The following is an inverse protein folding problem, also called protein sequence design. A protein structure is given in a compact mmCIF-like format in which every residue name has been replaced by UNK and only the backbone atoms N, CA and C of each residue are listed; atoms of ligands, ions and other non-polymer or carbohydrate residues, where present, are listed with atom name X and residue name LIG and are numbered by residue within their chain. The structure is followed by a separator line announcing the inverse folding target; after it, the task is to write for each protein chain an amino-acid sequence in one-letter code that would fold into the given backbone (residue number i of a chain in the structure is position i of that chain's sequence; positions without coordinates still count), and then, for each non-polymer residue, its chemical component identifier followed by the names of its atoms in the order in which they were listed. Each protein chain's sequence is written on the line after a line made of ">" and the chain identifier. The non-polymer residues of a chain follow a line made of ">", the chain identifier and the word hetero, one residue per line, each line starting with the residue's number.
data_IF_599369028398
#
_entry.id   IF_599369028398
#
_cell.length_a   1.000
_cell.length_b   1.000
_cell.length_c   1.000
_cell.angle_alpha   90.00
_cell.angle_beta   90.00
_cell.angle_gamma   90.00
#
_symmetry.space_group_name_H-M   'P 1'
#
loop_
_entity.id
_entity.type
_entity.pdbx_description
1 polymer ?
#
# COMPACT_ATOMS: atom_id res chain seq x y z
N UNK A 1 28.73 -24.15 39.99
CA UNK A 1 27.70 -24.86 39.34
C UNK A 1 26.51 -25.22 40.02
N UNK A 2 24.89 -25.31 39.22
CA UNK A 2 24.17 -26.11 39.90
C UNK A 2 23.98 -27.17 40.50
N UNK A 3 25.10 -28.47 40.17
CA UNK A 3 25.21 -29.44 40.77
C UNK A 3 26.13 -28.96 42.18
N UNK A 4 27.28 -28.32 41.91
CA UNK A 4 28.11 -27.96 43.26
C UNK A 4 26.78 -27.22 44.37
N UNK A 5 26.18 -26.83 44.12
CA UNK A 5 24.87 -25.92 44.89
C UNK A 5 24.64 -27.05 45.68
N UNK A 6 24.10 -27.64 44.90
CA UNK A 6 23.00 -28.92 44.98
C UNK A 6 23.72 -29.68 46.23
N UNK A 7 24.93 -30.06 45.83
CA UNK A 7 25.67 -30.77 46.98
C UNK A 7 26.08 -30.16 48.24
N UNK A 8 26.59 -28.62 47.78
CA UNK A 8 26.59 -28.24 49.22
C UNK A 8 25.50 -27.94 50.39
N UNK A 9 24.20 -27.76 49.45
CA UNK A 9 22.90 -27.72 50.44
C UNK A 9 22.94 -28.73 50.98
N UNK A 10 22.92 -30.61 50.46
CA UNK A 10 23.31 -31.23 51.20
C UNK A 10 24.01 -31.74 52.53
N UNK A 11 25.07 -31.42 51.89
CA UNK A 11 26.36 -31.41 52.95
C UNK A 11 25.44 -30.18 54.43
N UNK A 12 25.51 -29.22 53.65
CA UNK A 12 24.99 -28.30 54.70
C UNK A 12 24.00 -29.00 55.61
N UNK A 13 22.68 -29.71 55.52
CA UNK A 13 22.12 -30.27 55.70
C UNK A 13 22.22 -31.72 56.36
N UNK A 14 23.19 -32.42 56.03
CA UNK A 14 23.68 -33.50 57.11
C UNK A 14 24.35 -33.23 58.38
N UNK A 15 24.90 -31.76 58.21
CA UNK A 15 25.45 -31.02 59.49
C UNK A 15 24.37 -31.37 60.88
N UNK A 16 23.08 -31.26 60.43
CA UNK A 16 22.04 -30.89 61.18
C UNK A 16 21.16 -32.02 61.79
N UNK A 17 21.88 -33.76 61.30
CA UNK A 17 21.69 -34.77 61.20
C UNK A 17 22.95 -35.66 61.64
N UNK A 18 23.38 -35.50 62.57
CA UNK A 18 24.49 -36.30 62.85
C UNK A 18 24.67 -38.16 62.79
N UNK A 19 23.50 -38.53 62.34
CA UNK A 19 23.24 -40.10 62.06
C UNK A 19 23.36 -40.23 61.06
N UNK A 20 23.52 -39.48 60.08
CA UNK A 20 23.69 -39.65 58.85
C UNK A 20 24.82 -39.78 58.10
N UNK A 21 25.46 -40.82 57.57
CA UNK A 21 26.92 -40.56 57.70
C UNK A 21 27.18 -41.38 55.66
N UNK A 22 27.99 -40.55 55.20
CA UNK A 22 27.95 -40.35 53.76
C UNK A 22 29.15 -41.28 53.68
N UNK A 23 28.37 -42.40 53.12
CA UNK A 23 29.34 -44.01 52.66
C UNK A 23 30.69 -43.76 51.32
N UNK A 24 29.63 -43.37 50.41
CA UNK A 24 30.63 -43.11 49.37
C UNK A 24 30.05 -41.87 48.68
N UNK A 25 30.64 -41.39 47.33
CA UNK A 25 30.18 -40.31 46.48
C UNK A 25 30.94 -40.76 45.11
N UNK A 26 29.79 -39.97 44.41
CA UNK A 26 30.15 -40.34 42.89
C UNK A 26 29.78 -39.63 41.85
N UNK A 27 30.65 -39.52 41.24
CA UNK A 27 30.66 -38.20 40.25
C UNK A 27 30.07 -39.08 38.84
N UNK A 28 28.52 -38.70 38.13
CA UNK A 28 27.80 -39.63 37.49
C UNK A 28 27.81 -38.55 36.20
N UNK A 29 28.44 -37.07 36.24
CA UNK A 29 28.34 -36.22 34.99
C UNK A 29 26.79 -35.72 34.80
N UNK A 30 26.57 -34.97 34.03
CA UNK A 30 25.49 -34.60 34.22
C UNK A 30 24.35 -35.67 33.65
N UNK A 31 24.67 -36.21 32.66
CA UNK A 31 24.16 -37.28 31.98
C UNK A 31 23.96 -38.54 32.88
N UNK A 32 24.50 -38.59 33.72
CA UNK A 32 24.93 -39.91 34.67
C UNK A 32 25.74 -41.00 33.57
N UNK A 33 26.62 -40.62 32.99
CA UNK A 33 27.32 -42.00 31.92
C UNK A 33 27.75 -42.79 32.30
N UNK A 34 28.55 -42.51 33.46
CA UNK A 34 29.44 -43.27 34.56
C UNK A 34 29.03 -43.87 35.60
N UNK A 35 27.69 -43.73 35.49
CA UNK A 35 26.78 -44.08 37.54
C UNK A 35 27.03 -45.62 37.44
N UNK A 36 26.74 -46.30 36.72
CA UNK A 36 26.22 -47.60 36.91
C UNK A 36 27.26 -48.37 36.54
N UNK A 37 28.48 -47.84 35.85
CA UNK A 37 30.40 -48.66 36.64
C UNK A 37 30.32 -48.71 37.78
N UNK A 38 29.94 -46.85 38.53
CA UNK A 38 30.60 -46.34 39.65
C UNK A 38 29.71 -47.20 40.68
N UNK A 39 28.38 -46.95 40.91
CA UNK A 39 27.72 -48.27 41.71
C UNK A 39 28.23 -49.87 41.92
N UNK A 40 28.41 -50.64 40.56
CA UNK A 40 29.11 -51.27 40.65
C UNK A 40 30.00 -51.60 40.95
N UNK A 41 31.02 -51.01 41.16
CA UNK A 41 32.84 -51.01 41.95
C UNK A 41 32.46 -50.69 43.51
N UNK A 42 31.39 -49.91 44.01
CA UNK A 42 30.87 -49.46 45.69
C UNK A 42 30.23 -51.20 45.68
N UNK A 43 29.14 -51.43 45.38
CA UNK A 43 28.49 -52.41 46.05
C UNK A 43 29.89 -54.15 45.64
N UNK A 44 30.67 -53.67 44.81
CA UNK A 44 31.82 -54.84 44.79
C UNK A 44 32.39 -54.85 45.95
N UNK A 45 32.73 -53.55 46.32
CA UNK A 45 33.80 -53.37 47.91
C UNK A 45 32.57 -53.57 49.03
N UNK A 46 31.67 -53.97 49.18
CA UNK A 46 30.31 -54.44 49.96
C UNK A 46 29.94 -53.46 50.62
N UNK A 47 30.34 -51.95 50.22
CA UNK A 47 29.19 -50.72 50.52
C UNK A 47 28.52 -50.55 50.33
N UNK A 48 27.08 -51.11 51.45
CA UNK A 48 25.56 -50.89 50.91
C UNK A 48 24.97 -49.77 51.39
N UNK A 49 24.30 -48.70 51.00
CA UNK A 49 23.95 -47.23 51.44
C UNK A 49 22.59 -47.89 51.47
N UNK A 50 21.50 -47.70 52.96
CA UNK A 50 20.15 -47.40 53.14
C UNK A 50 19.45 -46.80 52.24
N UNK A 51 20.25 -45.09 51.95
CA UNK A 51 19.42 -44.35 50.92
C UNK A 51 20.53 -43.85 49.73
N UNK A 52 20.15 -43.33 48.46
CA UNK A 52 20.76 -42.72 47.89
C UNK A 52 20.27 -41.82 47.29
N UNK A 53 20.93 -40.58 47.61
CA UNK A 53 20.38 -39.21 47.14
C UNK A 53 21.03 -38.69 45.52
N UNK A 54 20.33 -38.71 44.88
CA UNK A 54 20.72 -38.36 43.38
C UNK A 54 20.39 -37.04 42.74
N UNK A 55 21.36 -36.26 42.38
CA UNK A 55 21.29 -34.31 41.83
C UNK A 55 20.34 -34.89 40.63
N UNK A 56 19.96 -35.67 40.09
CA UNK A 56 18.78 -35.76 39.02
C UNK A 56 18.07 -37.03 39.50
N UNK A 57 17.17 -36.97 38.86
CA UNK A 57 16.02 -38.29 38.68
C UNK A 57 16.49 -39.05 37.92
N UNK A 58 17.45 -38.71 36.47
CA UNK A 58 17.77 -39.40 35.18
C UNK A 58 18.91 -40.23 35.95
N UNK A 59 19.44 -39.49 36.95
CA UNK A 59 20.91 -40.33 37.38
C UNK A 59 20.16 -41.41 38.20
N UNK A 60 19.45 -40.79 39.45
CA UNK A 60 18.89 -41.82 40.37
C UNK A 60 17.97 -43.01 39.79
N UNK A 61 17.80 -43.34 38.61
CA UNK A 61 16.66 -44.17 37.83
C UNK A 61 18.11 -45.44 37.69
N UNK A 62 19.03 -44.68 37.15
CA UNK A 62 20.42 -45.73 36.29
C UNK A 62 21.06 -46.02 37.66
N UNK A 63 20.96 -45.45 39.04
CA UNK A 63 21.58 -46.00 40.07
C UNK A 63 20.40 -47.34 40.87
N UNK A 64 19.58 -46.82 40.64
CA UNK A 64 18.19 -47.80 40.97
C UNK A 64 18.40 -48.88 40.31
N UNK A 65 18.68 -48.95 38.68
CA UNK A 65 17.98 -50.05 37.82
C UNK A 65 19.74 -51.14 38.18
N UNK A 66 20.91 -50.26 38.11
CA UNK A 66 22.16 -50.70 38.72
C UNK A 66 22.48 -51.79 39.59
N UNK A 67 21.60 -50.98 41.20
CA UNK A 67 21.46 -52.06 42.30
C UNK A 67 20.69 -52.76 42.18
N UNK A 68 19.65 -52.81 40.93
CA UNK A 68 18.34 -53.78 40.89
C UNK A 68 19.12 -54.90 40.20
N UNK A 69 20.34 -54.51 39.27
CA UNK A 69 21.34 -55.58 38.89
C UNK A 69 21.91 -56.77 39.58
N UNK A 70 21.87 -56.31 40.84
CA UNK A 70 22.71 -56.85 41.92
C UNK A 70 21.86 -57.66 43.04
N UNK A 71 20.71 -57.52 42.75
CA UNK A 71 19.71 -57.77 43.29
C UNK A 71 19.02 -57.02 44.79
N UNK A 72 19.65 -55.52 44.71
CA UNK A 72 19.41 -54.51 45.38
C UNK A 72 18.29 -54.00 45.34
N UNK A 73 17.04 -53.63 46.31
CA UNK A 73 16.20 -52.70 46.24
C UNK A 73 17.01 -51.11 47.03
N UNK A 74 17.68 -50.52 46.24
CA UNK A 74 18.04 -49.13 46.87
C UNK A 74 17.06 -48.08 47.23
N UNK A 75 16.69 -47.19 48.16
CA UNK A 75 15.84 -46.07 48.13
C UNK A 75 16.76 -44.94 47.42
N UNK A 76 16.36 -44.56 46.58
CA UNK A 76 17.06 -43.58 45.78
C UNK A 76 15.89 -42.35 45.78
N UNK A 77 16.21 -41.18 46.36
CA UNK A 77 15.80 -39.64 46.37
C UNK A 77 16.66 -38.91 45.30
N UNK A 78 15.97 -38.25 44.20
CA UNK A 78 15.97 -37.95 42.97
C UNK A 78 15.52 -36.28 43.01
N UNK A 79 16.27 -35.26 42.47
CA UNK A 79 16.08 -34.27 41.99
C UNK A 79 15.54 -33.84 40.65
N UNK A 80 14.50 -32.88 40.38
CA UNK A 80 14.02 -32.21 39.34
C UNK A 80 12.57 -32.51 39.23
N UNK A 81 11.88 -33.61 39.33
CA UNK A 81 10.68 -33.89 39.58
C UNK A 81 9.41 -33.69 38.56
N UNK A 82 10.11 -33.77 37.57
CA UNK A 82 9.28 -33.44 35.88
C UNK A 82 8.06 -34.06 36.15
N UNK A 83 7.07 -33.34 35.29
CA UNK A 83 6.26 -34.61 35.16
C UNK A 83 5.63 -34.68 33.32
N UNK A 84 6.82 -35.85 33.14
CA UNK A 84 6.87 -35.86 32.12
C UNK A 84 7.19 -37.44 32.34
N UNK A 85 6.64 -38.43 30.94
CA UNK A 85 6.66 -39.52 31.13
C UNK A 85 7.95 -40.43 31.53
N UNK A 86 9.20 -39.95 31.53
CA UNK A 86 10.78 -40.31 31.87
C UNK A 86 11.17 -39.14 32.91
N UNK A 87 10.13 -38.22 33.34
CA UNK A 87 10.64 -37.70 34.83
C UNK A 87 10.20 -38.27 36.00
N UNK A 88 10.47 -37.52 36.85
CA UNK A 88 11.08 -38.00 38.45
C UNK A 88 9.65 -38.16 39.00
N UNK A 89 8.32 -37.62 38.21
CA UNK A 89 6.87 -37.85 39.27
C UNK A 89 6.68 -39.22 38.36
N UNK A 90 7.03 -39.74 37.15
CA UNK A 90 6.98 -41.30 36.46
C UNK A 90 7.49 -42.03 37.23
N UNK A 91 8.89 -41.79 37.70
CA UNK A 91 9.45 -42.83 38.51
C UNK A 91 9.51 -43.15 40.00
N UNK A 92 8.86 -42.13 40.45
CA UNK A 92 7.97 -42.35 42.08
C UNK A 92 7.18 -43.08 41.54
N UNK A 93 6.23 -42.87 41.00
CA UNK A 93 4.71 -43.56 40.64
C UNK A 93 5.38 -45.28 40.24
N UNK A 94 6.71 -45.43 39.49
CA UNK A 94 6.83 -46.36 38.81
C UNK A 94 7.88 -47.83 40.53
N UNK A 95 8.22 -47.12 40.91
CA UNK A 95 8.92 -47.12 42.60
C UNK A 95 10.28 -47.38 42.18
N UNK A 96 10.58 -46.40 41.45
CA UNK A 96 12.24 -46.46 40.63
C UNK A 96 12.82 -45.85 41.34
N UNK A 97 12.45 -44.28 41.98
CA UNK A 97 13.12 -43.44 42.77
C UNK A 97 11.81 -43.54 44.45
N UNK A 98 12.03 -43.70 45.58
CA UNK A 98 11.51 -43.50 46.57
C UNK A 98 10.93 -41.79 46.80
N UNK A 99 11.61 -40.67 46.46
CA UNK A 99 11.16 -39.84 46.36
C UNK A 99 11.69 -38.84 45.07
N UNK A 100 11.19 -37.75 44.25
CA UNK A 100 11.63 -36.42 43.48
C UNK A 100 11.43 -35.23 44.63
N UNK A 101 12.92 -34.53 44.49
CA UNK A 101 12.29 -33.20 44.86
C UNK A 101 11.75 -32.13 43.69
N UNK A 102 11.01 -31.24 43.95
CA UNK A 102 10.53 -30.63 42.36
C UNK A 102 11.63 -29.27 42.49
N UNK A 103 11.65 -29.40 41.07
CA UNK A 103 13.14 -28.19 40.99
C UNK A 103 11.81 -27.07 40.12
N UNK A 104 12.06 -25.77 41.24
CA UNK A 104 10.72 -24.96 40.34
C UNK A 104 11.80 -23.72 39.84
N UNK A 105 11.47 -23.92 38.30
CA UNK A 105 12.36 -22.86 37.12
C UNK A 105 12.25 -22.38 37.25
N UNK A 106 11.15 -21.65 37.69
CA UNK A 106 11.11 -19.44 37.95
C UNK A 106 10.95 -19.11 37.26
N UNK A 107 10.72 -19.69 36.06
CA UNK A 107 10.60 -18.93 34.53
C UNK A 107 9.66 -17.42 34.60
N UNK A 108 8.11 -17.77 34.89
CA UNK A 108 7.30 -16.71 35.35
C UNK A 108 7.64 -15.79 36.52
N UNK A 109 8.30 -15.69 37.45
CA UNK A 109 8.83 -14.86 38.29
C UNK A 109 9.87 -13.70 37.81
N UNK A 110 10.66 -14.76 36.50
CA UNK A 110 11.81 -13.94 36.15
C UNK A 110 10.85 -12.99 35.21
N UNK A 111 10.59 -13.31 34.42
CA UNK A 111 9.19 -12.64 33.38
C UNK A 111 8.46 -11.34 34.42
N UNK A 112 8.22 -11.52 35.60
CA UNK A 112 7.53 -10.44 36.32
C UNK A 112 8.33 -9.66 36.80
N UNK A 113 10.05 -10.18 37.65
CA UNK A 113 10.79 -9.49 38.30
C UNK A 113 11.21 -8.59 36.89
N UNK A 114 11.86 -8.92 35.71
CA UNK A 114 11.91 -8.14 34.47
C UNK A 114 11.15 -6.79 33.99
N UNK A 115 9.52 -7.17 33.86
CA UNK A 115 8.62 -6.38 33.97
C UNK A 115 8.85 -5.29 34.36
N UNK A 116 9.10 -5.68 36.34
CA UNK A 116 9.23 -4.64 36.77
C UNK A 116 10.24 -3.30 36.77
N UNK A 117 11.44 -3.99 36.41
CA UNK A 117 12.87 -3.40 36.08
C UNK A 117 12.46 -2.76 35.02
N UNK A 118 12.05 -3.28 34.16
CA UNK A 118 11.93 -2.45 32.84
C UNK A 118 10.71 -0.96 32.75
N UNK A 119 10.09 -1.00 34.48
CA UNK A 119 8.95 0.06 34.35
C UNK A 119 9.32 0.59 35.43
N UNK A 120 10.69 0.40 36.14
CA UNK A 120 11.40 0.92 37.26
C UNK A 120 10.77 1.11 38.45
N UNK A 121 9.97 0.06 38.66
CA UNK A 121 9.25 -0.19 39.84
C UNK A 121 10.50 -1.04 40.83
N UNK A 122 9.82 -1.26 42.28
CA UNK A 122 10.45 -2.14 43.01
C UNK A 122 10.19 -3.64 43.11
N UNK A 123 11.68 -4.34 42.98
CA UNK A 123 11.91 -5.52 43.37
C UNK A 123 12.83 -6.12 44.16
N UNK A 124 12.12 -7.37 44.35
CA UNK A 124 12.86 -7.85 45.23
C UNK A 124 14.38 -8.62 44.36
N UNK A 125 15.68 -8.15 45.41
CA UNK A 125 17.04 -9.25 44.28
C UNK A 125 16.69 -10.19 44.97
N UNK A 126 16.75 -10.92 45.84
CA UNK A 126 16.43 -12.62 46.53
C UNK A 126 15.08 -12.66 46.37
N UNK A 127 14.85 -14.05 45.68
CA UNK A 127 13.74 -14.71 45.13
C UNK A 127 13.51 -15.85 45.93
N UNK A 128 12.95 -16.44 46.78
CA UNK A 128 13.20 -17.77 46.79
C UNK A 128 12.06 -18.48 46.53
N UNK A 129 12.55 -19.69 45.97
CA UNK A 129 11.46 -20.33 45.45
C UNK A 129 11.17 -21.35 45.88
N UNK A 130 9.91 -21.92 46.44
CA UNK A 130 9.03 -22.97 46.40
C UNK A 130 9.44 -24.38 46.26
N UNK A 131 10.35 -25.46 47.12
CA UNK A 131 10.29 -26.91 46.33
C UNK A 131 9.25 -27.55 47.05
N UNK A 132 8.63 -28.22 46.45
CA UNK A 132 7.73 -29.91 47.10
C UNK A 132 8.68 -31.02 46.54
N UNK A 133 8.03 -32.32 47.87
CA UNK A 133 8.45 -33.34 47.50
C UNK A 133 7.60 -34.27 47.06
N UNK A 134 7.75 -34.99 45.90
CA UNK A 134 7.17 -36.04 45.59
C UNK A 134 7.41 -37.40 45.78
N UNK A 135 6.30 -38.67 46.84
CA UNK A 135 6.79 -39.68 47.63
C UNK A 135 5.20 -40.22 46.76
N UNK A 136 5.81 -41.83 46.88
CA UNK A 136 4.50 -42.59 46.46
C UNK A 136 3.24 -42.27 46.76
N UNK A 137 2.83 -41.48 47.80
CA UNK A 137 1.56 -41.38 48.18
C UNK A 137 0.79 -39.80 47.54
N UNK A 138 1.63 -38.24 47.14
CA UNK A 138 1.97 -37.44 46.76
C UNK A 138 1.89 -37.33 44.92
N UNK A 139 2.68 -38.63 44.38
CA UNK A 139 2.94 -38.56 43.37
C UNK A 139 1.61 -38.82 42.54
N UNK A 140 0.47 -39.11 42.35
CA UNK A 140 -0.67 -39.45 41.85
C UNK A 140 -1.20 -38.34 41.57
N UNK A 141 -1.17 -37.68 43.13
CA UNK A 141 -1.86 -35.88 42.96
C UNK A 141 -1.29 -35.36 41.93
N UNK A 142 -0.16 -35.10 41.73
CA UNK A 142 0.76 -34.42 41.43
C UNK A 142 0.05 -34.87 39.42
N UNK A 143 0.05 -35.89 39.39
CA UNK A 143 0.02 -36.26 37.98
C UNK A 143 -1.26 -35.46 37.25
N UNK A 144 -1.60 -35.96 38.35
CA UNK A 144 -3.51 -35.19 38.25
C UNK A 144 -3.29 -34.15 37.46
N UNK A 145 -2.76 -33.43 38.51
CA UNK A 145 -2.94 -31.85 38.43
C UNK A 145 -1.86 -31.55 37.25
N UNK A 146 -0.42 -31.56 36.73
CA UNK A 146 0.31 -31.82 35.75
C UNK A 146 -0.76 -31.44 34.39
N UNK A 147 -1.83 -33.03 34.07
CA UNK A 147 -2.33 -33.18 33.62
C UNK A 147 -3.30 -32.52 32.94
N UNK A 148 -4.14 -31.67 34.23
CA UNK A 148 -5.19 -30.69 33.92
C UNK A 148 -4.71 -29.76 33.50
N UNK A 149 -3.19 -29.37 33.87
CA UNK A 149 -3.08 -27.53 33.87
C UNK A 149 -2.50 -27.80 32.40
N UNK A 150 -1.55 -28.97 31.18
CA UNK A 150 -1.71 -28.74 30.17
C UNK A 150 -3.09 -29.20 29.02
N UNK A 151 -4.01 -29.78 29.64
CA UNK A 151 -4.71 -30.00 28.80
C UNK A 151 -5.47 -28.52 29.13
N UNK A 152 -5.62 -27.62 30.25
CA UNK A 152 -5.25 -26.19 29.52
C UNK A 152 -5.30 -25.16 29.12
N UNK A 153 -3.69 -25.69 29.37
CA UNK A 153 -2.87 -24.89 28.30
C UNK A 153 -3.08 -25.23 26.60
N UNK A 154 -3.26 -26.02 26.28
CA UNK A 154 -3.77 -27.02 25.35
C UNK A 154 -5.34 -25.82 24.51
N UNK A 155 -5.96 -26.04 25.60
CA UNK A 155 -7.51 -25.22 25.21
C UNK A 155 -6.92 -23.94 25.19
N UNK A 156 -6.11 -23.30 25.94
CA UNK A 156 -5.83 -21.45 25.56
C UNK A 156 -4.91 -21.35 24.55
N UNK A 157 -4.13 -22.16 24.46
CA UNK A 157 -3.65 -22.01 22.59
C UNK A 157 -4.29 -22.20 21.61
N UNK A 158 -5.40 -23.06 21.68
CA UNK A 158 -6.35 -23.37 20.76
C UNK A 158 -7.02 -22.19 20.60
N UNK A 159 -8.00 -21.62 21.41
CA UNK A 159 -8.91 -20.33 21.60
C UNK A 159 -7.73 -19.01 20.94
N UNK A 160 -6.42 -18.84 21.85
CA UNK A 160 -6.12 -18.12 20.79
C UNK A 160 -5.83 -18.27 19.51
N UNK A 161 -5.35 -19.33 18.98
CA UNK A 161 -5.47 -19.39 17.38
C UNK A 161 -6.51 -19.63 16.54
N UNK A 162 -7.87 -19.58 17.29
CA UNK A 162 -9.35 -19.48 16.73
C UNK A 162 -9.88 -17.70 17.18
N UNK A 163 -8.94 -17.17 18.07
CA UNK A 163 -9.35 -15.87 17.91
C UNK A 163 -8.53 -15.00 17.13
N UNK A 164 -7.14 -15.11 16.52
CA UNK A 164 -6.63 -15.07 15.82
C UNK A 164 -7.29 -15.25 14.38
N UNK A 165 -7.45 -16.46 14.02
CA UNK A 165 -8.78 -16.71 13.12
C UNK A 165 -9.67 -15.61 12.88
N UNK A 166 -10.54 -15.27 13.61
CA UNK A 166 -11.57 -14.40 13.43
C UNK A 166 -11.14 -13.14 13.71
N UNK A 167 -10.40 -12.52 14.21
CA UNK A 167 -9.58 -11.15 13.65
C UNK A 167 -9.52 -11.01 12.63
N UNK A 168 -8.54 -11.62 12.28
CA UNK A 168 -7.98 -11.53 10.81
C UNK A 168 -9.27 -12.08 9.45
N UNK A 169 -10.06 -12.51 9.87
CA UNK A 169 -11.09 -12.62 8.80
C UNK A 169 -12.01 -11.37 9.67
N UNK A 170 -12.24 -10.86 9.99
CA UNK A 170 -12.80 -9.60 10.76
C UNK A 170 -12.23 -8.21 10.43
N UNK A 171 -10.91 -8.46 10.26
CA UNK A 171 -10.25 -7.19 9.29
C UNK A 171 -10.00 -7.28 8.16
N UNK A 172 -10.32 -8.52 7.40
CA UNK A 172 -10.50 -8.45 5.97
C UNK A 172 -11.58 -8.23 5.31
N UNK A 173 -12.32 -8.69 6.15
CA UNK A 173 -13.97 -8.36 5.93
C UNK A 173 -14.31 -6.33 5.81
N UNK A 174 -13.76 -6.35 6.84
CA UNK A 174 -13.86 -4.63 6.70
C UNK A 174 -13.17 -3.74 6.06
N UNK A 175 -11.68 -4.57 5.49
CA UNK A 175 -11.27 -3.83 4.37
C UNK A 175 -12.35 -4.06 3.21
N UNK A 176 -12.81 -5.11 2.75
CA UNK A 176 -13.48 -5.52 1.65
C UNK A 176 -14.66 -4.31 1.64
N UNK A 177 -15.58 -4.40 2.90
CA UNK A 177 -16.21 -2.66 3.14
C UNK A 177 -15.77 -1.72 2.41
N UNK A 178 -14.80 -1.36 3.47
CA UNK A 178 -13.84 -0.07 2.58
C UNK A 178 -13.89 0.03 1.49
N UNK A 179 -13.03 -1.03 0.35
CA UNK A 179 -12.95 -0.84 -0.72
C UNK A 179 -14.22 -0.98 -1.81
N UNK A 180 -15.33 -1.42 -1.24
CA UNK A 180 -16.77 -1.82 -2.06
C UNK A 180 -17.05 -0.61 -1.71
N UNK A 181 -17.28 0.60 -0.73
CA UNK A 181 -17.74 1.98 -0.39
C UNK A 181 -17.24 2.82 -1.25
N UNK A 182 -15.49 2.47 -1.42
CA UNK A 182 -14.36 3.92 -2.34
C UNK A 182 -14.75 3.55 -3.57
N UNK A 183 -15.24 2.31 -4.44
CA UNK A 183 -15.64 1.85 -5.63
C UNK A 183 -17.01 2.87 -5.66
N UNK A 184 -18.19 2.26 -4.83
CA UNK A 184 -19.42 3.13 -5.54
C UNK A 184 -19.10 4.62 -5.45
N UNK A 185 -18.21 5.08 -4.52
CA UNK A 185 -18.06 6.38 -4.76
C UNK A 185 -17.27 7.38 -5.81
N UNK A 186 -16.27 6.48 -6.22
CA UNK A 186 -15.62 6.84 -7.86
C UNK A 186 -16.42 6.59 -8.55
N UNK A 187 -17.30 5.43 -8.63
CA UNK A 187 -18.71 5.93 -9.84
C UNK A 187 -19.29 6.82 -9.66
N UNK A 188 -19.94 7.01 -8.51
CA UNK A 188 -20.67 8.22 -8.51
C UNK A 188 -20.07 9.64 -8.89
N UNK A 189 -19.09 9.97 -8.93
CA UNK A 189 -18.35 10.71 -9.07
C UNK A 189 -18.29 10.74 -10.80
N UNK A 190 -17.47 9.82 -11.44
CA UNK A 190 -17.51 9.79 -13.06
C UNK A 190 -18.78 9.80 -13.77
N UNK A 191 -19.72 9.23 -13.16
CA UNK A 191 -21.15 9.60 -13.42
C UNK A 191 -21.69 10.89 -13.32
N UNK A 192 -21.91 11.66 -12.23
CA UNK A 192 -21.72 13.19 -12.26
C UNK A 192 -20.99 13.81 -12.80
N UNK A 193 -19.35 13.76 -13.21
CA UNK A 193 -18.69 14.77 -14.59
C UNK A 193 -19.13 14.07 -15.67
N UNK A 194 -19.51 12.78 -15.87
CA UNK A 194 -19.67 12.39 -17.03
C UNK A 194 -21.60 13.27 -17.73
N UNK A 195 -21.94 13.21 -16.62
CA UNK A 195 -23.32 14.35 -16.74
C UNK A 195 -23.33 15.63 -17.32
N UNK A 196 -22.14 16.04 -16.26
CA UNK A 196 -22.03 17.58 -16.46
C UNK A 196 -21.38 17.80 -17.65
N UNK A 197 -20.77 16.62 -18.65
CA UNK A 197 -19.81 16.90 -19.32
C UNK A 197 -21.28 16.81 -20.99
N UNK A 198 -22.01 15.75 -20.27
CA UNK A 198 -22.93 15.89 -21.20
C UNK A 198 -23.85 17.27 -21.84
N UNK A 199 -24.44 17.78 -20.98
CA UNK A 199 -25.15 18.70 -20.47
C UNK A 199 -24.01 20.27 -21.20
N UNK A 200 -22.71 19.76 -21.19
CA UNK A 200 -22.01 21.16 -21.61
C UNK A 200 -22.17 21.11 -23.13
N UNK A 201 -22.07 19.77 -23.60
CA UNK A 201 -21.92 19.40 -24.75
C UNK A 201 -23.16 19.59 -25.72
N UNK A 202 -24.38 19.18 -25.28
CA UNK A 202 -25.04 19.70 -25.68
C UNK A 202 -25.96 21.11 -25.55
N UNK A 203 -25.33 21.71 -25.00
CA UNK A 203 -25.48 23.45 -24.59
C UNK A 203 -24.15 24.27 -25.32
N UNK A 204 -23.11 23.66 -25.78
CA UNK A 204 -22.01 23.98 -26.60
C UNK A 204 -22.80 23.81 -28.23
N UNK A 205 -23.42 22.70 -28.66
CA UNK A 205 -23.70 22.15 -29.68
C UNK A 205 -25.14 23.57 -30.15
N UNK A 206 -26.08 23.31 -29.49
CA UNK A 206 -27.12 24.21 -29.92
C UNK A 206 -26.62 25.61 -30.27
N UNK A 207 -25.71 26.40 -29.30
CA UNK A 207 -24.63 27.53 -29.30
C UNK A 207 -24.32 27.67 -31.20
N UNK A 208 -23.28 26.51 -31.19
CA UNK A 208 -22.70 26.67 -32.71
C UNK A 208 -23.50 26.17 -33.85
N UNK A 209 -24.77 25.54 -33.41
CA UNK A 209 -26.04 25.32 -34.53
C UNK A 209 -26.39 26.59 -34.66
N UNK A 210 -26.89 27.73 -33.59
CA UNK A 210 -26.80 28.96 -34.00
C UNK A 210 -26.03 29.97 -34.18
N UNK A 211 -24.53 30.00 -33.62
CA UNK A 211 -23.91 30.66 -34.96
C UNK A 211 -23.78 30.43 -36.62
N UNK A 212 -24.03 28.95 -36.96
CA UNK A 212 -23.68 28.65 -38.33
C UNK A 212 -24.74 29.28 -38.63
N UNK A 213 -26.08 28.98 -38.66
CA UNK A 213 -27.29 30.06 -39.44
C UNK A 213 -27.13 31.41 -39.55
N UNK A 214 -26.60 32.37 -38.46
CA UNK A 214 -26.14 33.09 -38.62
C UNK A 214 -25.11 33.93 -39.60
N UNK A 215 -24.12 32.86 -39.02
CA UNK A 215 -23.42 32.71 -40.66
C UNK A 215 -23.58 32.78 -41.78
N UNK A 216 -24.42 31.70 -41.94
CA UNK A 216 -25.50 31.60 -43.02
C UNK A 216 -26.03 32.81 -43.80
N UNK A 217 -26.60 33.01 -42.77
CA UNK A 217 -27.70 34.31 -43.39
C UNK A 217 -26.17 35.73 -43.41
N UNK A 218 -25.78 35.46 -42.88
CA UNK A 218 -24.64 37.06 -43.24
C UNK A 218 -24.03 37.07 -44.73
N UNK A 219 -23.70 35.64 -45.01
CA UNK A 219 -23.08 35.18 -46.19
C UNK A 219 -24.20 35.08 -47.19
N UNK A 220 -25.20 34.95 -46.92
CA UNK A 220 -26.44 35.16 -48.12
C UNK A 220 -26.60 36.60 -48.27
N UNK A 221 -26.28 37.34 -47.38
CA UNK A 221 -26.68 38.46 -47.47
C UNK A 221 -25.85 39.35 -48.25
N UNK A 222 -24.59 39.27 -47.77
CA UNK A 222 -23.34 39.53 -48.51
C UNK A 222 -22.75 38.89 -50.20
N UNK A 223 -23.36 38.12 -50.24
CA UNK A 223 -23.64 37.25 -51.77
C UNK A 223 -24.89 38.24 -52.24
N UNK A 224 -26.22 38.67 -51.75
CA UNK A 224 -26.60 39.35 -52.50
C UNK A 224 -26.50 40.85 -52.91
N UNK A 225 -25.76 41.41 -51.84
CA UNK A 225 -25.02 42.54 -51.92
C UNK A 225 -24.06 42.93 -52.82
N UNK A 226 -23.19 41.82 -52.97
CA UNK A 226 -21.70 42.06 -54.16
C UNK A 226 -23.00 41.70 -55.83
N UNK A 227 -23.76 41.10 -55.71
CA UNK A 227 -24.41 40.69 -57.00
C UNK A 227 -25.45 41.87 -57.49
N UNK A 228 -25.78 43.02 -56.42
CA UNK A 228 -26.54 43.94 -56.52
C UNK A 228 -25.47 45.39 -56.87
N UNK A 229 -24.20 45.17 -55.72
CA UNK A 229 -23.30 46.14 -56.44
C UNK A 229 -22.58 45.54 -57.75
N UNK A 230 -22.32 44.31 -58.00
CA UNK A 230 -21.86 43.70 -59.74
C UNK A 230 -23.03 44.44 -60.51
N UNK A 231 -24.37 44.48 -60.76
CA UNK A 231 -25.39 44.88 -61.21
C UNK A 231 -24.93 46.15 -61.87
N UNK A 232 -25.60 46.94 -60.62
CA UNK A 232 -25.14 48.73 -60.42
C UNK A 232 -23.99 49.10 -61.08
N UNK A 233 -22.56 48.46 -60.48
CA UNK A 233 -21.50 48.44 -61.41
C UNK A 233 -21.55 48.52 -62.84
N UNK A 234 -22.04 47.41 -63.40
CA UNK A 234 -22.16 46.84 -65.01
C UNK A 234 -22.99 47.81 -65.59
N UNK A 235 -24.02 48.40 -65.09
CA UNK A 235 -25.00 49.48 -65.70
C UNK A 235 -24.49 50.90 -65.46
N UNK A 236 -23.69 51.48 -64.64
CA UNK A 236 -22.96 52.17 -64.99
C UNK A 236 -21.89 52.37 -65.58
N UNK A 237 -21.12 51.52 -66.23
CA UNK A 237 -20.27 51.16 -67.25
C UNK A 237 -20.86 51.10 -68.37
N UNK A 238 -21.95 50.82 -68.35
CA UNK A 238 -22.82 50.34 -69.81
C UNK A 238 -23.60 51.54 -70.20
N UNK A 239 -23.75 52.38 -69.00
CA UNK A 239 -24.26 53.90 -69.48
C UNK A 239 -23.11 55.25 -69.70
N UNK A 240 -22.20 54.68 -69.01
CA UNK A 240 -21.07 55.83 -69.92
C UNK A 240 -20.46 55.60 -70.25
N UNK A 241 -20.55 53.98 -71.21
CA UNK A 241 -20.25 53.87 -72.75
C UNK A 241 -20.88 54.31 -73.61
N UNK A 242 -21.88 54.10 -73.20
CA UNK A 242 -23.23 54.63 -74.40
C UNK A 242 -23.31 55.91 -74.44
N UNK A 243 -23.42 56.64 -73.44
CA UNK A 243 -23.42 58.40 -73.77
C UNK A 243 -22.09 58.70 -74.38
N UNK A 244 -20.37 57.97 -74.37
CA UNK A 244 -19.38 58.92 -74.68
C UNK A 244 -19.63 58.08 -75.89
N UNK A 245 -19.81 57.13 -76.57
CA UNK A 245 -20.32 56.83 -77.92
C UNK A 245 -21.72 57.51 -78.46
N UNK A 246 -22.64 58.02 -78.02
CA UNK A 246 -23.28 59.30 -78.75
C UNK A 246 -22.89 60.04 -78.37
N UNK A 247 -21.76 61.15 -77.92
CA UNK A 247 -21.12 62.26 -77.78
C UNK A 247 -20.15 62.41 -78.98
N UNK A 248 -19.69 61.44 -78.60
CA UNK A 248 -18.06 60.88 -79.71
C UNK A 248 -18.83 61.53 -81.30
N UNK A 249 -19.88 60.86 -81.49
CA UNK A 249 -20.95 61.07 -83.32
C UNK A 249 -20.65 62.60 -83.51
N UNK A 250 -21.62 63.40 -82.90
CA UNK A 250 -21.94 64.86 -82.96
C UNK A 250 -20.98 65.80 -82.53
N UNK A 251 -19.94 65.34 -81.99
CA UNK A 251 -18.62 66.16 -82.17
C UNK A 251 -17.49 65.77 -82.97
N UNK A 252 -17.33 64.62 -83.70
CA UNK A 252 -16.72 63.86 -85.09
C UNK A 252 -17.80 65.11 -86.70
N UNK A 253 -18.89 64.99 -86.43
CA UNK A 253 -19.83 65.76 -87.29
C UNK A 253 -19.67 67.26 -86.81
N UNK A 254 -18.96 67.82 -86.21
CA UNK A 254 -18.70 69.28 -86.10
C UNK A 254 -17.13 69.61 -86.34
N UNK A 255 -16.26 68.77 -85.92
CA UNK A 255 -14.92 68.65 -86.10
C UNK A 255 -14.61 68.79 -88.07
N UNK A 256 -15.19 67.71 -88.81
CA UNK A 256 -14.62 67.54 -89.72
C UNK A 256 -15.47 69.02 -90.82
N UNK A 257 -16.57 69.70 -90.75
CA UNK A 257 -16.91 70.86 -90.95
C UNK A 257 -15.84 72.32 -90.86
N UNK A 258 -15.32 72.40 -89.58
CA UNK A 258 -14.72 73.33 -89.21
C UNK A 258 -13.41 72.66 -89.52
N UNK A 259 -12.63 71.21 -89.50
CA UNK A 259 -11.37 71.21 -90.89
C UNK A 259 -11.45 71.95 -92.12
N UNK A 260 -12.66 71.42 -92.49
CA UNK A 260 -12.77 72.18 -94.09
C UNK A 260 -12.72 73.41 -94.80
N UNK A 261 -13.51 74.14 -93.03
CA UNK A 261 -12.97 76.02 -93.22
C UNK A 261 -11.97 76.52 -93.30
N UNK A 262 -11.27 75.48 -92.05
CA UNK A 262 -10.34 76.61 -92.12
C UNK A 262 -9.16 76.09 -93.16
N UNK A 263 -9.75 75.20 -94.45
CA UNK A 263 -8.41 74.89 -94.90
C UNK A 263 -9.03 75.98 -96.20
N UNK A 264 -10.08 76.88 -96.10
CA UNK A 264 -10.64 77.90 -97.16
C UNK A 264 -10.05 79.21 -97.22
N UNK A 265 -9.45 79.47 -98.61
CA UNK A 265 -8.79 80.79 -99.02
C UNK A 265 -9.63 82.12 -98.43
N UNK A 266 -10.82 82.27 -98.60
CA UNK A 266 -11.64 83.24 -98.01
C UNK A 266 -12.13 83.73 -96.65
N UNK A 267 -11.42 83.06 -95.98
CA UNK A 267 -11.85 83.19 -94.53
C UNK A 267 -11.49 85.16 -94.18
N UNK A 268 -11.89 85.96 -93.30
CA UNK A 268 -11.66 86.58 -92.62
C UNK A 268 -10.67 86.57 -91.60
N UNK A 269 -9.74 87.61 -91.20
CA UNK A 269 -9.14 87.39 -89.84
C UNK A 269 -9.92 87.02 -88.83
N UNK A 270 -11.35 87.40 -88.16
CA UNK A 270 -11.56 87.30 -87.07
C UNK A 270 -12.64 85.88 -87.20
N UNK A 271 -13.24 85.60 -88.34
CA UNK A 271 -13.31 83.92 -88.93
C UNK A 271 -12.73 83.12 -88.52
N UNK A 272 -11.44 83.43 -88.50
CA UNK A 272 -10.43 82.18 -88.79
C UNK A 272 -9.93 81.74 -86.78
N UNK A 273 -9.95 83.09 -86.53
CA UNK A 273 -10.31 83.28 -84.62
C UNK A 273 -11.35 82.60 -84.17
N UNK A 274 -12.72 82.46 -84.61
CA UNK A 274 -13.98 81.66 -84.05
C UNK A 274 -13.54 80.21 -84.54
N UNK A 275 -13.37 80.07 -85.18
CA UNK A 275 -13.35 78.95 -86.19
C UNK A 275 -12.31 77.53 -85.11
N UNK A 276 -10.56 78.66 -85.04
CA UNK A 276 -9.84 78.49 -84.33
C UNK A 276 -10.55 77.84 -82.36
N UNK A 277 -11.13 78.86 -82.16
CA UNK A 277 -11.99 78.98 -80.51
C UNK A 277 -13.01 77.38 -80.81
N UNK A 278 -14.20 77.43 -82.16
CA UNK A 278 -14.74 75.82 -81.72
C UNK A 278 -14.28 75.03 -81.74
N UNK A 279 -13.23 74.75 -82.49
CA UNK A 279 -11.85 73.37 -82.55
C UNK A 279 -11.35 73.38 -81.61
N UNK A 280 -10.56 74.16 -80.82
CA UNK A 280 -9.91 74.09 -79.82
C UNK A 280 -11.18 73.26 -78.35
N UNK A 281 -12.31 74.06 -78.18
CA UNK A 281 -13.46 74.04 -77.53
C UNK A 281 -13.57 72.25 -77.90
N UNK A 282 -14.43 71.66 -79.20
CA UNK A 282 -14.36 70.91 -79.94
C UNK A 282 -13.21 69.62 -79.50
N UNK A 283 -12.19 70.10 -79.57
CA UNK A 283 -11.07 68.89 -79.25
C UNK A 283 -10.62 68.49 -77.81
N UNK A 284 -11.24 70.05 -76.64
CA UNK A 284 -11.25 69.76 -75.38
C UNK A 284 -12.13 68.66 -74.89
N UNK A 285 -13.94 68.96 -75.58
CA UNK A 285 -14.68 68.23 -75.32
C UNK A 285 -14.46 66.82 -75.54
N UNK A 286 -13.72 66.13 -76.82
CA UNK A 286 -13.70 64.99 -77.73
C UNK A 286 -12.22 64.18 -76.61
N UNK A 287 -11.46 65.13 -75.72
CA UNK A 287 -10.57 64.65 -74.75
C UNK A 287 -11.18 64.17 -73.64
N UNK A 288 -12.35 65.45 -72.88
CA UNK A 288 -12.88 64.83 -72.07
C UNK A 288 -14.10 63.51 -72.14
N UNK A 289 -14.28 63.68 -73.21
CA UNK A 289 -15.31 61.83 -73.56
C UNK A 289 -14.34 61.20 -73.75
N UNK A 290 -12.75 61.09 -74.24
CA UNK A 290 -11.98 60.15 -73.81
C UNK A 290 -11.63 59.82 -72.91
N UNK A 291 -11.45 60.44 -71.61
CA UNK A 291 -11.01 60.31 -70.87
C UNK A 291 -11.76 59.42 -69.90
N UNK A 292 -12.87 59.79 -69.61
CA UNK A 292 -14.07 59.72 -68.90
C UNK A 292 -14.48 57.64 -69.32
N UNK A 293 -13.78 57.29 -70.48
CA UNK A 293 -13.77 55.99 -70.91
C UNK A 293 -12.10 55.12 -70.58
N UNK A 294 -11.43 56.22 -70.43
CA UNK A 294 -9.96 55.42 -70.25
C UNK A 294 -9.61 55.29 -68.53
N UNK A 295 -10.59 55.71 -67.34
CA UNK A 295 -11.11 55.48 -66.53
C UNK A 295 -11.66 53.50 -66.48
N UNK A 296 -11.87 53.15 -67.20
CA UNK A 296 -11.67 51.65 -67.45
C UNK A 296 -10.75 50.61 -67.12
N UNK A 297 -9.27 51.65 -67.19
CA UNK A 297 -8.40 50.29 -66.89
C UNK A 297 -7.78 50.33 -65.55
#
# INVERSE_FOLDING_TARGET
>A
TAAQERHNGFIHALKKSPDIHVLAQIEGGWNGDHVEYQVDSILKRGILPDIVYSHTDRMGVKIFHAAKQHGLNLKVVGIDGLARKDGGLANVERGELAASFIYPTGGERVVQIARKILRKEPFERDTQLSSAVIDASTARIFRIQSEQIHESEQRIDQLGTQLDKFLSRYSMQNMLLLAAVTIIVLIGIVLAVSLRWYFITVKRNQELGLQKRKLEEQRDQLVSLSKELQETTQSKLSFFTEVSHDLRTPLTLIMAPIEQLQGSENLTPEQCELIGMIRTNADILMRLVSQTLDFRK
#
